data_IF_185213421593
#
_entry.id   IF_185213421593
#
_cell.length_a   1.000
_cell.length_b   1.000
_cell.length_c   1.000
_cell.angle_alpha   90.00
_cell.angle_beta   90.00
_cell.angle_gamma   90.00
#
_symmetry.space_group_name_H-M   'P 1'
#
loop_
_entity.id
_entity.type
_entity.pdbx_description
1 polymer ?
#
# COMPACT_ATOMS: atom_id res chain seq x y z
N UNK A 1 -9.45 -17.37 34.28
CA UNK A 1 -9.41 -18.04 32.99
C UNK A 1 -9.66 -16.86 31.81
N UNK A 2 -8.40 -16.86 30.82
CA UNK A 2 -8.18 -16.55 30.13
C UNK A 2 -8.65 -17.10 28.66
N UNK A 3 -10.02 -17.19 28.02
CA UNK A 3 -10.11 -17.17 26.96
C UNK A 3 -9.45 -16.75 25.55
N UNK A 4 -8.93 -16.97 24.61
CA UNK A 4 -8.55 -16.27 23.91
C UNK A 4 -9.84 -16.62 22.82
N UNK A 5 -10.17 -15.20 22.21
CA UNK A 5 -11.47 -14.88 21.24
C UNK A 5 -11.44 -15.76 19.99
N UNK A 6 -11.94 -16.17 19.24
CA UNK A 6 -11.73 -16.61 17.80
C UNK A 6 -11.49 -14.90 16.60
N UNK A 7 -10.72 -14.86 15.71
CA UNK A 7 -10.04 -13.91 15.27
C UNK A 7 -11.65 -13.96 13.75
N UNK A 8 -12.09 -12.50 14.25
CA UNK A 8 -13.29 -12.77 12.61
C UNK A 8 -12.65 -12.27 11.61
N UNK A 9 -12.85 -12.96 10.61
CA UNK A 9 -11.97 -12.44 9.48
C UNK A 9 -12.63 -11.30 8.51
N UNK A 10 -13.98 -11.49 8.83
CA UNK A 10 -15.25 -10.83 7.24
C UNK A 10 -16.14 -11.25 8.18
N UNK A 11 -17.13 -10.03 8.82
CA UNK A 11 -18.11 -9.33 9.61
C UNK A 11 -19.07 -9.46 8.97
N UNK A 12 -19.43 -9.65 7.30
CA UNK A 12 -20.35 -9.96 6.29
C UNK A 12 -20.95 -11.42 6.44
N UNK A 13 -19.70 -12.00 6.00
CA UNK A 13 -20.15 -13.77 5.97
C UNK A 13 -19.68 -14.36 6.97
N UNK A 14 -19.21 -13.41 8.11
CA UNK A 14 -19.00 -14.49 9.55
C UNK A 14 -17.55 -15.29 9.37
N UNK A 15 -17.05 -15.47 8.38
CA UNK A 15 -16.00 -16.09 8.36
C UNK A 15 -14.47 -15.99 9.77
N UNK A 16 -13.91 -16.67 10.31
CA UNK A 16 -13.64 -16.41 11.46
C UNK A 16 -12.56 -17.87 11.31
N UNK A 17 -11.43 -17.73 11.55
CA UNK A 17 -10.25 -18.37 12.48
C UNK A 17 -10.56 -19.27 13.76
N UNK A 18 -10.47 -20.48 13.43
CA UNK A 18 -11.17 -21.21 15.13
C UNK A 18 -9.52 -20.90 15.95
N UNK A 19 -10.13 -20.46 17.16
CA UNK A 19 -9.53 -20.46 18.40
C UNK A 19 -10.22 -21.46 19.24
N UNK A 20 -8.99 -22.57 19.64
CA UNK A 20 -9.52 -23.65 20.58
C UNK A 20 -9.57 -22.38 21.67
N UNK A 21 -10.58 -23.19 22.52
CA UNK A 21 -10.27 -22.98 24.19
C UNK A 21 -9.47 -23.70 24.74
N UNK A 22 -8.78 -23.16 25.35
CA UNK A 22 -7.52 -23.51 26.09
C UNK A 22 -7.61 -24.85 26.42
N UNK A 23 -6.40 -25.40 26.00
CA UNK A 23 -5.72 -26.59 26.62
C UNK A 23 -5.72 -26.29 28.37
N UNK A 24 -5.99 -27.01 28.86
CA UNK A 24 -6.34 -27.17 30.47
C UNK A 24 -4.45 -26.67 30.72
N UNK A 25 -3.43 -26.64 30.43
CA UNK A 25 -2.16 -26.20 30.45
C UNK A 25 -2.12 -25.38 31.01
N UNK A 26 -1.31 -25.22 31.97
CA UNK A 26 -0.92 -23.47 32.79
C UNK A 26 0.14 -24.05 32.19
N UNK A 27 0.80 -22.34 31.09
CA UNK A 27 1.87 -22.47 30.83
C UNK A 27 3.13 -22.89 31.97
N UNK A 28 2.59 -21.97 32.80
CA UNK A 28 3.68 -22.11 33.91
C UNK A 28 4.14 -23.30 34.48
N UNK A 29 3.46 -24.46 34.91
CA UNK A 29 3.44 -26.09 34.67
C UNK A 29 4.55 -26.94 33.79
N UNK A 30 3.99 -26.65 32.77
CA UNK A 30 4.51 -26.71 31.09
C UNK A 30 5.99 -26.19 31.52
N UNK A 31 6.40 -25.39 31.44
CA UNK A 31 8.19 -24.22 32.08
C UNK A 31 8.69 -25.03 33.20
N UNK A 32 8.14 -24.97 34.53
CA UNK A 32 9.02 -26.11 35.19
C UNK A 32 9.34 -27.50 34.59
N UNK A 33 8.27 -28.26 34.41
CA UNK A 33 8.42 -29.53 33.69
C UNK A 33 9.57 -30.11 32.82
N UNK A 34 9.86 -28.85 31.83
CA UNK A 34 10.97 -28.93 30.91
C UNK A 34 12.01 -28.54 31.84
N UNK A 35 12.15 -27.06 32.84
CA UNK A 35 13.33 -27.16 33.65
C UNK A 35 13.57 -28.01 34.54
N UNK A 36 12.87 -28.92 34.83
CA UNK A 36 13.35 -29.97 36.10
C UNK A 36 13.70 -31.32 35.17
N UNK A 37 13.60 -31.82 34.07
CA UNK A 37 13.49 -32.78 33.43
C UNK A 37 12.31 -33.47 33.39
N UNK A 38 11.34 -33.19 33.49
CA UNK A 38 10.39 -34.53 33.76
C UNK A 38 9.68 -35.61 33.11
N UNK A 39 9.85 -36.59 32.79
CA UNK A 39 9.36 -37.16 32.05
C UNK A 39 7.52 -37.41 32.38
N UNK A 40 7.10 -37.56 31.31
CA UNK A 40 5.62 -37.60 31.13
C UNK A 40 4.98 -39.01 31.27
N UNK A 41 4.69 -39.32 32.12
CA UNK A 41 3.86 -40.76 31.50
C UNK A 41 3.40 -40.70 30.26
N UNK A 42 2.91 -42.09 29.54
CA UNK A 42 2.49 -42.56 28.16
C UNK A 42 1.00 -41.79 28.26
N UNK A 43 0.41 -41.69 29.12
CA UNK A 43 -1.00 -41.29 29.30
C UNK A 43 -0.92 -39.56 29.03
N UNK A 44 0.37 -38.88 28.94
CA UNK A 44 0.07 -37.57 29.26
C UNK A 44 1.17 -37.14 27.76
N UNK A 45 2.13 -38.34 27.03
CA UNK A 45 2.54 -38.33 26.09
C UNK A 45 1.18 -37.91 25.15
N UNK A 46 0.47 -39.05 25.16
CA UNK A 46 -0.88 -38.58 24.17
C UNK A 46 -1.55 -37.66 24.07
N UNK A 47 -2.01 -37.19 25.00
CA UNK A 47 -2.70 -35.89 25.44
C UNK A 47 -1.70 -34.60 25.24
N UNK A 48 -0.08 -34.28 25.31
CA UNK A 48 0.81 -33.39 25.14
C UNK A 48 0.45 -33.72 23.44
N UNK A 49 0.70 -34.81 23.04
CA UNK A 49 0.74 -34.65 21.08
C UNK A 49 -0.98 -34.35 20.74
N UNK A 50 -1.60 -34.74 21.18
CA UNK A 50 -3.12 -34.15 20.48
C UNK A 50 -3.23 -32.65 20.50
N UNK A 51 -2.74 -32.34 21.73
CA UNK A 51 -2.67 -30.57 21.92
C UNK A 51 -1.91 -30.05 21.11
N UNK A 52 -0.59 -30.64 21.15
CA UNK A 52 0.59 -29.80 20.18
C UNK A 52 0.26 -29.77 18.74
N UNK A 53 -0.38 -30.82 17.92
CA UNK A 53 -1.12 -31.21 17.05
C UNK A 53 -2.24 -30.05 16.65
N UNK A 54 -2.89 -30.21 17.58
CA UNK A 54 -4.24 -29.03 17.73
C UNK A 54 -3.29 -27.65 17.30
N UNK A 55 -2.34 -27.13 18.06
CA UNK A 55 -1.62 -26.04 18.26
C UNK A 55 -0.75 -25.80 16.82
N UNK A 56 -0.43 -26.84 16.48
CA UNK A 56 0.46 -26.46 14.93
C UNK A 56 -0.60 -26.54 13.91
N UNK A 57 -2.16 -27.08 13.88
CA UNK A 57 -2.60 -26.74 12.82
C UNK A 57 -3.46 -25.30 12.60
N UNK A 58 -3.55 -24.75 13.90
CA UNK A 58 -4.36 -23.83 14.17
C UNK A 58 -3.19 -22.56 13.64
N UNK A 59 -1.80 -22.92 14.16
CA UNK A 59 -0.86 -21.94 13.73
C UNK A 59 -0.91 -21.79 12.51
N UNK A 60 -0.63 -23.48 11.76
CA UNK A 60 -0.87 -23.29 9.98
C UNK A 60 -1.94 -22.76 9.45
N UNK A 61 -3.31 -22.31 9.95
CA UNK A 61 -4.43 -22.11 9.54
C UNK A 61 -4.23 -19.96 9.69
N UNK A 62 -3.74 -20.05 10.60
CA UNK A 62 -3.05 -18.48 11.00
C UNK A 62 -2.54 -17.98 9.53
N UNK A 63 -0.97 -18.63 9.89
CA UNK A 63 -0.36 -18.43 8.86
C UNK A 63 -0.99 -18.15 7.03
N UNK A 64 -1.77 -19.72 6.74
CA UNK A 64 -2.48 -19.12 5.42
C UNK A 64 -3.27 -18.14 5.38
N UNK A 65 -4.12 -17.95 6.30
CA UNK A 65 -4.88 -16.45 6.36
C UNK A 65 -4.20 -15.28 6.19
N UNK A 66 -2.81 -15.05 6.64
CA UNK A 66 -2.32 -14.05 6.99
C UNK A 66 -1.24 -13.60 5.51
N UNK A 67 -0.56 -14.73 4.73
CA UNK A 67 -0.75 -14.94 3.17
C UNK A 67 -1.83 -14.76 1.97
N UNK A 68 -2.74 -14.83 2.46
CA UNK A 68 -3.66 -14.56 1.43
C UNK A 68 -4.10 -13.17 1.81
N UNK A 69 -3.98 -12.64 2.97
CA UNK A 69 -4.93 -11.32 3.00
C UNK A 69 -3.86 -10.16 2.57
N UNK A 70 -2.52 -10.72 2.70
CA UNK A 70 -0.94 -10.27 2.32
C UNK A 70 -1.10 -9.86 0.69
N UNK A 71 -1.64 -10.95 -0.40
CA UNK A 71 -1.99 -10.87 -1.68
C UNK A 71 -2.74 -10.05 -1.98
N UNK A 72 -3.54 -9.91 -0.90
CA UNK A 72 -4.99 -9.25 -1.33
C UNK A 72 -4.86 -7.73 -1.29
N UNK A 73 -4.23 -7.55 -0.18
CA UNK A 73 -3.83 -6.30 0.35
C UNK A 73 -2.77 -5.60 -1.27
N UNK A 74 -1.81 -6.43 -1.16
CA UNK A 74 -1.31 -6.03 -2.34
C UNK A 74 -1.61 -5.59 -3.78
N UNK A 75 -2.55 -6.61 -4.07
CA UNK A 75 -3.00 -6.53 -5.46
C UNK A 75 -4.24 -4.91 -5.08
N UNK A 76 -5.06 -5.22 -4.00
CA UNK A 76 -5.40 -3.21 -3.69
C UNK A 76 -4.73 -2.34 -3.84
N UNK A 77 -3.50 -2.50 -3.18
CA UNK A 77 -2.21 -1.22 -3.84
C UNK A 77 -2.12 -1.08 -5.33
N UNK A 78 -1.90 -1.90 -5.79
CA UNK A 78 -1.76 -2.04 -7.30
C UNK A 78 -2.72 -1.30 -8.30
N UNK A 79 -3.82 -1.75 -7.58
CA UNK A 79 -5.16 -1.44 -8.28
C UNK A 79 -5.45 0.35 -8.18
N UNK A 80 -5.51 0.34 -6.85
CA UNK A 80 -5.62 1.59 -6.38
C UNK A 80 -4.40 2.31 -6.99
N UNK A 81 -2.95 2.40 -7.00
CA UNK A 81 -2.25 3.41 -7.74
C UNK A 81 -2.30 3.39 -9.58
N UNK A 82 -2.67 1.98 -9.57
CA UNK A 82 -3.40 2.75 -11.35
C UNK A 82 -4.30 3.35 -11.48
N UNK A 83 -5.36 3.15 -10.74
CA UNK A 83 -6.27 3.93 -10.89
C UNK A 83 -6.22 5.66 -10.50
N UNK A 84 -5.47 5.89 -9.93
CA UNK A 84 -4.87 7.30 -9.33
C UNK A 84 -3.98 7.63 -10.48
N UNK A 85 -3.23 6.94 -11.42
CA UNK A 85 -2.19 7.49 -12.64
C UNK A 85 -3.45 7.81 -13.46
N UNK A 86 -4.88 7.18 -13.53
CA UNK A 86 -5.64 6.97 -14.95
C UNK A 86 -6.11 8.34 -14.27
N UNK A 87 -6.21 8.55 -12.89
CA UNK A 87 -7.73 9.96 -12.53
C UNK A 87 -6.38 11.35 -12.81
N UNK A 88 -5.11 10.68 -12.38
CA UNK A 88 -4.08 12.07 -12.73
C UNK A 88 -4.02 12.25 -14.18
N UNK A 89 -4.05 11.66 -15.38
CA UNK A 89 -3.98 11.96 -16.63
C UNK A 89 -5.10 12.80 -17.41
N UNK A 90 -6.47 11.98 -16.84
CA UNK A 90 -7.90 12.44 -17.22
C UNK A 90 -7.37 13.88 -16.44
N UNK A 91 -7.65 14.31 -14.79
CA UNK A 91 -7.18 15.66 -14.53
C UNK A 91 -6.62 16.51 -15.59
N UNK A 92 -5.11 16.12 -15.89
CA UNK A 92 -4.59 16.74 -16.96
C UNK A 92 -5.15 17.34 -17.83
N UNK A 93 -5.38 16.43 -18.33
CA UNK A 93 -6.45 16.26 -19.89
C UNK A 93 -7.58 17.62 -19.61
N UNK A 94 -8.59 17.23 -18.32
CA UNK A 94 -9.53 18.40 -18.24
C UNK A 94 -8.66 19.99 -17.68
N UNK A 95 -7.31 20.14 -17.28
CA UNK A 95 -6.65 21.03 -16.80
C UNK A 95 -7.14 22.40 -18.24
N UNK A 96 -7.67 23.64 -17.61
CA UNK A 96 -8.49 25.06 -18.18
C UNK A 96 -7.09 25.04 -19.27
N UNK A 97 -5.62 25.22 -18.90
CA UNK A 97 -4.34 25.42 -19.61
C UNK A 97 -4.59 24.69 -21.28
N UNK A 98 -5.25 23.76 -21.35
CA UNK A 98 -5.56 23.20 -22.29
C UNK A 98 -6.06 23.87 -23.29
N UNK A 99 -7.12 24.31 -22.46
CA UNK A 99 -8.34 25.39 -23.59
C UNK A 99 -7.97 26.62 -23.82
N UNK A 100 -7.21 27.05 -23.07
CA UNK A 100 -6.90 28.59 -23.37
C UNK A 100 -6.02 28.88 -25.22
N UNK A 101 -6.44 29.75 -25.67
CA UNK A 101 -5.76 29.80 -27.39
C UNK A 101 -4.51 30.48 -27.06
N UNK A 102 -3.81 30.36 -28.32
CA UNK A 102 -2.60 30.57 -28.34
C UNK A 102 -2.34 31.90 -28.34
N UNK A 103 -2.84 32.90 -28.25
CA UNK A 103 -2.23 34.46 -27.74
C UNK A 103 -2.13 34.82 -26.44
N UNK A 104 -3.37 34.15 -25.54
CA UNK A 104 -3.31 34.11 -24.16
C UNK A 104 -2.39 33.44 -23.56
N UNK A 105 -2.09 31.96 -24.04
CA UNK A 105 -0.76 31.41 -23.95
C UNK A 105 0.88 32.28 -23.85
N UNK A 106 0.65 32.67 -25.39
CA UNK A 106 1.79 33.46 -25.76
C UNK A 106 2.00 34.18 -24.56
N UNK A 107 0.91 35.07 -24.31
CA UNK A 107 1.30 36.33 -23.39
C UNK A 107 1.92 35.89 -22.59
N UNK A 108 1.23 34.67 -21.82
CA UNK A 108 1.60 34.34 -20.30
C UNK A 108 2.83 33.71 -20.56
N UNK A 109 3.90 33.07 -21.25
CA UNK A 109 5.10 32.82 -21.55
C UNK A 109 5.98 33.97 -21.71
N UNK A 110 5.69 35.00 -22.39
CA UNK A 110 6.11 36.58 -22.52
C UNK A 110 6.38 37.05 -21.26
N UNK A 111 5.55 36.93 -20.27
CA UNK A 111 5.66 37.38 -18.83
C UNK A 111 6.00 36.80 -18.21
N UNK A 112 6.08 35.33 -18.23
CA UNK A 112 7.06 34.62 -17.28
C UNK A 112 8.63 34.84 -17.91
N UNK A 113 8.72 34.90 -19.48
CA UNK A 113 10.20 34.72 -19.93
C UNK A 113 10.79 36.56 -19.76
N UNK A 114 10.08 37.51 -19.67
CA UNK A 114 10.52 38.80 -19.13
C UNK A 114 10.57 39.55 -18.17
N UNK A 115 10.23 38.41 -16.92
CA UNK A 115 10.26 38.70 -15.61
C UNK A 115 11.75 39.22 -15.17
N UNK A 116 11.40 40.55 -14.66
CA UNK A 116 12.74 41.60 -14.38
C UNK A 116 13.82 40.95 -13.33
N UNK A 117 13.75 40.11 -12.59
CA UNK A 117 14.45 38.90 -11.73
C UNK A 117 15.22 38.00 -11.85
N UNK A 118 15.34 37.68 -13.07
CA UNK A 118 15.67 36.91 -13.29
C UNK A 118 17.09 36.81 -14.75
N UNK A 119 18.12 36.78 -14.07
CA UNK A 119 19.56 36.54 -14.53
C UNK A 119 19.62 36.17 -15.85
N UNK A 120 18.06 35.12 -16.67
CA UNK A 120 18.70 34.27 -17.99
C UNK A 120 17.48 33.65 -18.69
N UNK A 121 16.99 34.47 -19.05
CA UNK A 121 15.76 34.63 -19.81
C UNK A 121 15.63 33.22 -20.88
N UNK A 122 16.70 32.87 -21.74
CA UNK A 122 16.62 31.46 -22.33
C UNK A 122 16.58 30.31 -21.93
N UNK A 123 17.13 29.95 -20.29
CA UNK A 123 16.98 29.01 -19.77
C UNK A 123 15.28 28.85 -19.28
N UNK A 124 14.18 29.72 -19.16
CA UNK A 124 12.82 29.98 -18.68
C UNK A 124 12.44 29.52 -19.84
N UNK A 125 12.44 29.86 -20.88
CA UNK A 125 11.60 29.58 -22.49
C UNK A 125 11.94 28.36 -23.14
N UNK A 126 13.08 27.94 -23.00
CA UNK A 126 13.25 26.72 -22.73
C UNK A 126 12.81 25.64 -21.64
N UNK A 127 12.49 25.90 -20.58
CA UNK A 127 11.70 25.16 -19.74
C UNK A 127 10.52 25.32 -19.76
N UNK A 128 9.44 26.23 -20.19
CA UNK A 128 8.26 25.73 -20.64
C UNK A 128 8.17 24.73 -22.26
N UNK A 129 8.82 24.77 -22.66
CA UNK A 129 8.96 23.48 -23.75
C UNK A 129 9.27 21.89 -23.74
N UNK A 130 9.46 22.09 -22.05
CA UNK A 130 9.61 21.07 -21.43
C UNK A 130 7.94 20.18 -20.93
N UNK A 131 7.17 21.52 -20.33
CA UNK A 131 5.83 20.77 -20.14
C UNK A 131 4.79 19.84 -21.24
N UNK A 132 4.84 20.27 -22.54
CA UNK A 132 4.40 19.50 -23.09
C UNK A 132 4.53 19.87 -24.83
N UNK A 133 4.23 19.01 -26.44
CA UNK A 133 4.28 19.61 -27.42
C UNK A 133 3.60 20.68 -27.81
N UNK A 134 2.55 20.67 -27.51
CA UNK A 134 1.82 22.43 -27.12
C UNK A 134 2.75 23.84 -26.89
N UNK A 135 3.30 23.56 -25.80
CA UNK A 135 3.94 24.58 -25.22
C UNK A 135 5.02 24.43 -25.95
N UNK A 136 5.68 23.55 -26.56
CA UNK A 136 7.32 23.50 -27.09
C UNK A 136 6.85 23.91 -28.40
N UNK A 137 6.02 23.64 -28.87
CA UNK A 137 5.38 24.56 -30.32
C UNK A 137 5.58 25.91 -30.45
N UNK A 138 4.89 26.12 -29.57
CA UNK A 138 4.55 27.60 -29.09
C UNK A 138 5.91 28.51 -28.75
N UNK A 139 6.39 27.74 -27.76
CA UNK A 139 7.71 28.40 -27.77
C UNK A 139 8.64 28.66 -28.59
N UNK A 140 9.02 27.50 -29.73
CA UNK A 140 9.51 27.84 -30.90
C UNK A 140 9.16 28.67 -31.80
N UNK A 141 8.36 28.48 -32.20
CA UNK A 141 7.25 29.35 -33.34
C UNK A 141 7.17 30.18 -33.05
N UNK A 142 7.40 31.41 -31.87
CA UNK A 142 7.61 32.55 -31.27
C UNK A 142 8.89 33.28 -30.93
N UNK A 143 10.00 34.03 -32.34
CA UNK A 143 10.63 34.89 -31.94
C UNK A 143 10.95 35.98 -30.76
N UNK A 144 9.33 36.31 -30.16
CA UNK A 144 9.44 37.32 -29.60
C UNK A 144 9.80 36.67 -27.72
N UNK A 145 9.93 35.75 -27.71
CA UNK A 145 10.46 34.63 -26.58
C UNK A 145 11.59 34.64 -26.33
N UNK A 146 12.55 34.92 -27.30
CA UNK A 146 14.49 34.88 -27.13
C UNK A 146 14.62 36.45 -27.52
#
# INVERSE_FOLDING_TARGET
MYSWPSTILCRKCGRSLPSSRNPTLSSFEHFQNLREGYPPADSEVKSISDVHRQITKEVSAYDAEIRRLQITLENLYRDRDRLRTYANHYGALLSPVRRLPYDILLQIFKDVCTDQYKIHPPRTCLRLGLVCKRWREITLDSPSLW
#
